data_IF_288045187915
#
_entry.id   IF_288045187915
#
_cell.length_a   1.000
_cell.length_b   1.000
_cell.length_c   1.000
_cell.angle_alpha   90.00
_cell.angle_beta   90.00
_cell.angle_gamma   90.00
#
_symmetry.space_group_name_H-M   'P 1'
#
loop_
_entity.id
_entity.type
_entity.pdbx_description
1 polymer ?
#
# COMPACT_ATOMS: atom_id res chain seq x y z
N UNK A 1 -27.55 -1.00 20.97
CA UNK A 1 -26.29 -1.33 21.38
C UNK A 1 -25.35 -3.22 21.21
N UNK A 2 -25.59 -3.60 19.86
CA UNK A 2 -24.87 -4.70 19.81
C UNK A 2 -23.90 -4.53 19.14
N UNK A 3 -23.05 -4.31 20.53
CA UNK A 3 -21.10 -4.48 20.39
C UNK A 3 -21.25 -6.25 19.90
N UNK A 4 -20.70 -6.65 18.67
CA UNK A 4 -20.14 -7.90 18.29
C UNK A 4 -18.18 -7.28 19.30
N UNK A 5 -18.07 -7.77 19.96
CA UNK A 5 -16.99 -8.14 20.83
C UNK A 5 -15.87 -8.91 20.29
N UNK A 6 -15.90 -8.47 19.19
CA UNK A 6 -15.13 -10.19 18.59
C UNK A 6 -13.48 -8.99 18.33
N UNK A 7 -12.17 -9.53 19.25
CA UNK A 7 -11.33 -9.40 18.81
C UNK A 7 -10.60 -10.42 17.46
N UNK A 8 -9.57 -10.06 16.67
CA UNK A 8 -9.31 -10.71 15.90
C UNK A 8 -7.81 -10.51 16.65
N UNK A 9 -7.25 -11.83 16.54
CA UNK A 9 -5.47 -11.49 17.04
C UNK A 9 -5.17 -12.80 15.70
N UNK A 10 -3.85 -12.68 15.51
CA UNK A 10 -2.81 -13.20 14.73
C UNK A 10 -1.42 -13.04 15.06
N UNK A 11 -0.84 -14.36 15.17
CA UNK A 11 0.95 -14.83 15.59
C UNK A 11 1.22 -15.48 14.98
N UNK A 12 2.68 -14.71 14.38
CA UNK A 12 3.09 -15.79 13.75
C UNK A 12 4.89 -15.93 13.90
N UNK A 13 5.15 -16.86 13.28
CA UNK A 13 6.68 -16.98 13.55
C UNK A 13 7.30 -17.27 12.13
N UNK A 14 8.31 -16.98 11.86
CA UNK A 14 9.32 -16.84 10.39
C UNK A 14 10.53 -17.38 10.94
N UNK A 15 10.93 -17.98 10.11
CA UNK A 15 12.13 -18.08 10.10
C UNK A 15 13.13 -18.00 8.24
N UNK A 16 13.87 -17.44 8.06
CA UNK A 16 14.33 -17.19 6.63
C UNK A 16 15.51 -17.26 6.63
N UNK A 17 16.52 -17.48 5.77
CA UNK A 17 17.99 -17.75 5.56
C UNK A 17 18.03 -17.69 4.35
N UNK A 18 19.24 -16.54 4.06
CA UNK A 18 19.37 -15.81 2.30
C UNK A 18 20.66 -15.92 2.36
N UNK A 19 21.05 -16.45 1.14
CA UNK A 19 23.07 -16.50 0.91
C UNK A 19 23.17 -15.89 -0.17
N UNK A 20 24.22 -15.18 -0.19
CA UNK A 20 24.68 -14.95 -1.21
C UNK A 20 26.00 -14.89 -1.25
N UNK A 21 26.87 -15.32 -2.24
CA UNK A 21 28.53 -15.25 -2.87
C UNK A 21 29.00 -14.15 -3.07
N UNK A 22 28.35 -13.13 -3.47
CA UNK A 22 28.64 -11.55 -3.36
C UNK A 22 28.53 -10.68 -1.98
N UNK A 23 27.77 -10.94 -1.31
CA UNK A 23 27.69 -10.18 -0.16
C UNK A 23 28.01 -10.93 1.66
N UNK A 24 27.10 -11.06 1.88
CA UNK A 24 26.59 -11.42 3.32
C UNK A 24 25.12 -12.31 3.28
N UNK A 25 25.91 -13.19 4.20
CA UNK A 25 24.72 -14.33 4.76
C UNK A 25 23.59 -13.99 5.70
N UNK A 26 22.60 -13.79 5.55
CA UNK A 26 21.46 -13.60 6.68
C UNK A 26 20.76 -14.38 6.61
N UNK A 27 20.64 -14.82 8.29
CA UNK A 27 19.00 -16.05 9.08
C UNK A 27 18.60 -15.03 10.15
N UNK A 28 17.44 -15.20 9.87
CA UNK A 28 16.78 -14.50 10.42
C UNK A 28 15.52 -15.24 11.33
N UNK A 29 15.33 -15.20 12.57
CA UNK A 29 14.22 -15.44 13.55
C UNK A 29 13.28 -14.63 13.61
N UNK A 30 12.07 -14.75 13.37
CA UNK A 30 10.60 -13.41 13.03
C UNK A 30 9.34 -13.92 14.19
N UNK A 31 9.13 -13.32 15.31
CA UNK A 31 8.05 -13.63 15.90
C UNK A 31 6.84 -12.59 15.86
N UNK A 32 6.09 -12.65 15.18
CA UNK A 32 5.11 -11.23 15.32
C UNK A 32 3.49 -11.74 15.82
N UNK A 33 2.92 -11.25 16.89
CA UNK A 33 1.76 -10.51 17.19
C UNK A 33 1.05 -9.43 16.65
N UNK A 34 -0.87 -9.87 16.25
CA UNK A 34 -1.33 -8.33 16.26
C UNK A 34 -2.43 -8.69 17.06
N UNK A 35 -2.94 -8.28 16.83
CA UNK A 35 -4.67 -7.82 17.85
C UNK A 35 -5.08 -6.86 16.69
N UNK A 36 -6.55 -6.68 16.34
CA UNK A 36 -7.39 -5.64 16.10
C UNK A 36 -9.03 -5.75 16.59
N UNK A 37 -9.32 -4.55 16.51
CA UNK A 37 -11.09 -4.80 17.05
C UNK A 37 -11.65 -3.46 16.00
N UNK A 38 -12.61 -4.04 15.80
CA UNK A 38 -14.06 -3.15 15.29
C UNK A 38 -14.57 -2.76 16.18
N UNK A 39 -15.22 -1.37 16.24
CA UNK A 39 -16.34 -1.06 16.74
C UNK A 39 -17.19 -0.19 16.32
N UNK A 40 -18.92 -1.15 15.93
CA UNK A 40 -19.47 -0.25 14.95
C UNK A 40 -20.49 0.70 16.15
N UNK A 41 -20.65 2.23 16.00
CA UNK A 41 -21.46 3.17 16.44
C UNK A 41 -22.92 3.40 15.44
N UNK A 42 -23.77 4.07 15.75
CA UNK A 42 -24.84 3.85 14.84
C UNK A 42 -24.29 4.68 14.15
N UNK A 43 -23.56 5.74 13.37
CA UNK A 43 -22.81 6.13 12.20
C UNK A 43 -21.40 6.17 11.98
N UNK A 44 -21.13 5.99 13.33
CA UNK A 44 -19.15 5.78 13.36
C UNK A 44 -19.02 4.72 13.07
N UNK A 45 -17.63 3.93 12.73
CA UNK A 45 -16.61 2.58 13.10
C UNK A 45 -15.38 3.32 13.06
N UNK A 46 -15.10 2.81 14.83
CA UNK A 46 -13.82 3.10 14.80
C UNK A 46 -12.87 1.36 14.74
N UNK A 47 -11.97 1.45 14.04
CA UNK A 47 -10.95 0.52 13.86
C UNK A 47 -9.51 0.67 15.29
N UNK A 48 -8.97 -0.40 15.60
CA UNK A 48 -7.90 -0.13 16.37
C UNK A 48 -7.15 -1.27 16.45
N UNK A 49 -5.52 -1.24 16.08
CA UNK A 49 -4.84 -2.23 15.76
C UNK A 49 -3.74 -1.73 16.52
N UNK A 50 -2.94 -3.04 17.08
CA UNK A 50 -1.63 -3.10 17.88
C UNK A 50 -0.94 -4.47 17.14
N UNK A 51 0.56 -4.07 17.27
CA UNK A 51 1.14 -5.48 16.89
C UNK A 51 2.52 -5.18 17.86
N UNK A 52 3.53 -6.13 17.41
CA UNK A 52 4.42 -5.95 18.32
C UNK A 52 5.55 -7.63 17.31
N UNK A 53 6.85 -7.23 16.73
CA UNK A 53 7.23 -7.64 16.27
C UNK A 53 8.53 -8.47 17.43
N UNK A 54 9.48 -9.60 17.58
CA UNK A 54 10.86 -9.30 17.47
C UNK A 54 11.74 -10.67 16.25
N UNK A 55 12.34 -9.44 15.95
CA UNK A 55 13.31 -10.43 15.10
C UNK A 55 14.40 -10.46 15.64
N UNK A 56 15.04 -11.54 15.64
CA UNK A 56 16.89 -12.20 15.66
C UNK A 56 17.23 -12.22 14.67
N UNK A 57 18.43 -11.56 14.14
CA UNK A 57 19.52 -11.69 12.89
C UNK A 57 20.55 -12.38 13.23
N UNK A 58 21.26 -13.37 12.28
CA UNK A 58 23.10 -13.74 12.33
C UNK A 58 22.95 -13.19 11.19
N UNK A 59 24.26 -12.24 10.66
CA UNK A 59 24.96 -11.98 9.34
C UNK A 59 26.18 -12.50 9.50
N UNK A 60 26.52 -13.13 8.37
CA UNK A 60 28.14 -13.41 8.58
C UNK A 60 28.39 -13.03 6.92
N UNK A 61 29.84 -12.88 7.08
CA UNK A 61 30.30 -12.28 5.31
C UNK A 61 30.02 -10.52 5.02
N UNK A 62 31.06 -9.38 6.28
CA UNK A 62 30.06 -8.31 5.33
C UNK A 62 30.99 -8.07 4.34
N UNK A 63 31.17 -7.51 3.02
CA UNK A 63 31.55 -6.84 1.89
C UNK A 63 32.21 -5.92 2.18
N UNK A 64 32.68 -4.80 3.64
CA UNK A 64 33.37 -4.41 3.24
C UNK A 64 34.17 -4.02 4.58
N UNK A 65 35.58 -3.59 4.23
CA UNK A 65 36.94 -3.68 5.09
C UNK A 65 36.74 -4.31 6.72
N UNK A 66 38.04 -5.24 6.95
CA UNK A 66 38.12 -5.16 8.33
C UNK A 66 37.41 -6.05 9.04
N UNK A 67 36.97 -7.60 8.48
CA UNK A 67 36.82 -8.45 9.42
C UNK A 67 35.66 -8.97 8.74
N UNK A 68 35.51 -11.11 9.19
CA UNK A 68 34.44 -11.24 9.00
C UNK A 68 33.87 -11.70 9.95
N UNK A 69 33.85 -10.35 10.96
CA UNK A 69 32.91 -10.92 12.32
C UNK A 69 31.33 -10.93 11.93
N UNK A 70 30.72 -12.14 12.35
CA UNK A 70 29.24 -12.39 12.51
C UNK A 70 28.87 -11.23 13.71
N UNK A 71 27.53 -10.96 13.00
CA UNK A 71 27.00 -9.58 13.83
C UNK A 71 25.81 -10.71 14.18
N UNK A 72 25.12 -10.57 15.36
CA UNK A 72 23.82 -10.50 16.05
C UNK A 72 23.32 -9.27 16.47
N UNK A 73 21.94 -8.93 15.32
CA UNK A 73 21.19 -8.21 15.98
C UNK A 73 19.74 -8.33 16.68
N UNK A 74 19.33 -8.11 17.38
CA UNK A 74 18.15 -8.15 17.88
C UNK A 74 17.06 -6.70 17.79
N UNK A 75 16.05 -6.67 17.21
CA UNK A 75 15.18 -5.61 17.16
C UNK A 75 13.74 -6.36 17.55
N UNK A 76 13.39 -5.26 18.82
CA UNK A 76 11.99 -4.89 18.59
C UNK A 76 11.30 -3.96 18.25
N UNK A 77 9.99 -4.15 17.72
CA UNK A 77 8.94 -3.16 17.12
C UNK A 77 7.85 -3.34 17.19
N UNK A 78 7.04 -2.22 17.39
CA UNK A 78 5.74 -2.22 17.75
C UNK A 78 5.29 -1.37 16.73
N UNK A 79 3.57 -1.66 16.72
CA UNK A 79 3.03 -0.30 15.78
C UNK A 79 1.15 -0.50 16.82
N UNK A 80 1.13 0.64 16.64
CA UNK A 80 -0.65 1.09 16.88
C UNK A 80 -1.06 1.92 16.21
N UNK A 81 -2.63 2.12 15.92
CA UNK A 81 -3.10 3.10 15.10
C UNK A 81 -4.53 2.72 15.66
N UNK A 82 -5.30 3.78 15.59
CA UNK A 82 -6.63 3.99 15.75
C UNK A 82 -7.08 4.96 14.65
N UNK A 83 -8.10 4.19 13.96
CA UNK A 83 -9.22 5.25 12.54
C UNK A 83 -10.69 5.05 13.03
N UNK A 84 -11.25 6.35 12.59
CA UNK A 84 -12.58 6.45 12.37
C UNK A 84 -12.83 6.98 11.71
N UNK A 85 -13.70 6.23 10.94
CA UNK A 85 -14.41 6.55 9.59
C UNK A 85 -16.40 6.08 10.14
N UNK A 86 -17.16 7.18 9.13
CA UNK A 86 -18.28 7.29 9.08
C UNK A 86 -18.75 7.08 7.47
N UNK A 87 -20.14 6.37 6.96
CA UNK A 87 -20.52 6.47 6.06
C UNK A 87 -21.61 7.15 5.52
N UNK A 88 -21.79 7.89 4.88
CA UNK A 88 -22.77 8.66 4.48
C UNK A 88 -23.80 7.96 3.32
N UNK A 89 -24.82 7.78 3.30
CA UNK A 89 -25.42 6.84 1.62
C UNK A 89 -26.83 8.52 1.06
N UNK A 90 -26.59 8.33 0.19
CA UNK A 90 -27.62 8.85 -1.05
C UNK A 90 -28.27 8.02 -1.66
N UNK A 91 -29.51 7.68 -1.57
CA UNK A 91 -30.20 6.59 -2.61
C UNK A 91 -31.11 7.51 -3.10
N UNK A 92 -31.44 7.39 -4.50
CA UNK A 92 -32.45 7.63 -5.49
C UNK A 92 -32.88 6.20 -6.54
N UNK A 93 -34.23 6.36 -6.83
CA UNK A 93 -34.53 5.59 -7.68
C UNK A 93 -33.41 4.64 -8.79
N UNK A 94 -32.66 5.64 -9.17
CA UNK A 94 -31.66 5.08 -10.08
C UNK A 94 -30.39 5.47 -9.56
N UNK A 95 -29.66 5.29 -8.59
CA UNK A 95 -28.33 5.87 -7.93
C UNK A 95 -28.26 5.80 -6.47
N UNK A 96 -27.62 5.13 -5.90
CA UNK A 96 -26.65 4.85 -5.03
C UNK A 96 -25.41 5.25 -4.62
N UNK A 97 -25.25 6.62 -3.65
CA UNK A 97 -23.84 7.15 -3.56
C UNK A 97 -23.83 6.33 -2.28
N UNK A 98 -22.35 6.04 -2.11
CA UNK A 98 -21.81 6.03 -0.22
C UNK A 98 -20.71 6.83 -0.33
N UNK A 99 -19.91 7.69 0.63
CA UNK A 99 -19.25 8.14 0.77
C UNK A 99 -18.77 8.12 2.37
N UNK A 100 -17.31 7.41 2.29
CA UNK A 100 -17.23 7.21 3.69
C UNK A 100 -15.03 7.77 3.71
N UNK A 101 -15.96 9.40 4.16
CA UNK A 101 -14.77 9.74 5.09
C UNK A 101 -13.95 9.02 5.80
N UNK A 102 -12.48 8.71 6.37
CA UNK A 102 -11.43 8.14 6.90
C UNK A 102 -10.43 8.78 8.09
N UNK A 103 -10.57 8.86 9.07
CA UNK A 103 -8.89 9.72 9.63
C UNK A 103 -8.21 8.13 10.41
N UNK A 104 -7.03 8.17 9.99
CA UNK A 104 -6.00 7.61 10.49
C UNK A 104 -5.19 8.26 11.37
N UNK A 105 -4.85 8.06 13.05
CA UNK A 105 -3.22 8.16 13.95
C UNK A 105 -2.83 6.95 13.94
N UNK A 106 -1.86 6.74 13.45
CA UNK A 106 -0.73 6.04 13.31
C UNK A 106 0.73 5.94 13.90
N UNK A 107 1.19 4.88 15.25
CA UNK A 107 2.36 5.19 15.84
C UNK A 107 3.15 3.93 15.36
N UNK A 108 4.56 4.15 15.05
CA UNK A 108 5.36 2.77 15.22
C UNK A 108 6.82 3.09 15.47
N UNK A 109 6.96 1.80 16.35
CA UNK A 109 8.77 2.01 17.32
C UNK A 109 8.98 0.69 17.01
N UNK A 110 10.27 1.14 16.93
CA UNK A 110 11.50 0.29 16.56
C UNK A 110 12.76 0.43 17.16
N UNK A 111 13.50 -0.61 17.85
CA UNK A 111 14.78 -0.62 18.10
C UNK A 111 15.72 0.16 18.01
N UNK A 112 16.85 0.78 18.53
CA UNK A 112 17.94 1.55 17.69
C UNK A 112 18.59 1.02 16.54
N UNK A 113 18.22 -0.38 16.78
CA UNK A 113 19.05 -1.08 16.06
C UNK A 113 18.81 -1.55 14.66
N UNK A 114 17.61 -1.22 14.25
CA UNK A 114 16.91 -1.10 13.16
C UNK A 114 18.00 -0.39 11.62
N UNK A 115 18.33 0.26 12.55
CA UNK A 115 19.50 0.90 10.98
C UNK A 115 20.48 0.02 10.95
N UNK A 116 20.93 -0.76 11.72
CA UNK A 116 22.07 -1.79 11.27
C UNK A 116 21.85 -3.31 10.67
N UNK A 117 19.95 -3.23 10.16
CA UNK A 117 19.61 -4.27 9.70
C UNK A 117 19.79 -4.46 8.04
N UNK A 118 20.31 -5.33 7.58
CA UNK A 118 20.74 -4.89 5.81
C UNK A 118 19.15 -5.08 5.16
N UNK A 119 18.56 -4.16 4.25
CA UNK A 119 17.28 -4.53 3.82
C UNK A 119 17.54 -5.71 2.21
N UNK A 120 17.20 -6.73 2.44
CA UNK A 120 16.78 -7.58 1.72
C UNK A 120 15.79 -8.31 1.37
N UNK A 121 14.68 -7.98 2.04
CA UNK A 121 13.16 -8.43 1.58
C UNK A 121 12.27 -7.39 1.93
N UNK A 122 12.63 -5.93 2.10
CA UNK A 122 11.95 -5.02 2.60
C UNK A 122 11.97 -4.29 0.71
N UNK A 123 10.77 -4.01 0.44
CA UNK A 123 10.27 -3.02 -0.66
C UNK A 123 9.55 -1.65 -0.25
N UNK A 124 9.52 -0.52 -0.40
CA UNK A 124 8.46 0.20 -0.42
C UNK A 124 7.30 0.18 -1.16
N UNK A 125 6.48 0.44 -0.26
CA UNK A 125 5.23 0.09 -1.22
C UNK A 125 4.64 1.46 -2.33
N UNK A 126 4.11 1.08 -3.02
CA UNK A 126 4.19 2.43 -4.32
C UNK A 126 2.41 3.01 -3.09
N UNK A 127 2.72 3.87 -2.61
CA UNK A 127 1.53 4.81 -1.99
C UNK A 127 0.32 4.54 -2.35
N UNK A 128 -0.88 4.03 -2.49
CA UNK A 128 -2.30 3.73 -2.59
C UNK A 128 -3.52 4.02 -1.61
N UNK A 129 -4.87 3.76 -2.25
CA UNK A 129 -5.69 3.77 -1.60
C UNK A 129 -6.09 2.47 -0.64
N UNK A 130 -4.95 0.86 -0.60
CA UNK A 130 -5.17 -0.13 0.07
C UNK A 130 -3.74 -0.12 1.26
N UNK A 131 -2.68 0.67 1.20
CA UNK A 131 -1.88 1.06 1.53
C UNK A 131 -1.51 2.17 2.76
N UNK A 132 -2.65 3.30 2.18
CA UNK A 132 -2.18 4.52 3.21
C UNK A 132 -2.77 3.78 4.26
N UNK A 133 -3.67 3.59 4.89
CA UNK A 133 -3.66 2.67 6.54
C UNK A 133 -3.17 2.12 6.65
N UNK A 134 -1.81 1.41 6.28
CA UNK A 134 -1.34 0.75 7.06
C UNK A 134 -0.31 0.69 8.08
N UNK A 135 0.26 0.57 9.22
CA UNK A 135 0.85 0.57 10.20
C UNK A 135 2.48 0.83 9.41
N UNK A 136 2.45 -0.16 8.96
CA UNK A 136 3.83 -0.14 8.36
C UNK A 136 4.00 -0.18 6.49
N UNK A 137 4.81 0.59 5.93
CA UNK A 137 4.48 0.57 4.42
C UNK A 137 4.97 -0.11 3.79
N UNK A 138 6.13 -0.60 4.38
CA UNK A 138 6.83 -1.60 3.62
C UNK A 138 6.61 -2.79 3.47
N UNK A 139 7.04 -3.64 2.16
CA UNK A 139 6.77 -5.09 2.20
C UNK A 139 7.89 -5.67 3.45
N UNK A 140 7.80 -7.07 3.19
CA UNK A 140 9.12 -7.39 4.16
C UNK A 140 8.92 -7.37 5.76
N UNK A 141 10.16 -7.40 6.31
CA UNK A 141 10.68 -7.26 7.52
C UNK A 141 11.52 -6.38 7.77
N UNK A 142 12.48 -6.76 7.17
CA UNK A 142 14.39 -5.57 7.15
C UNK A 142 13.68 -4.25 7.59
N UNK A 143 13.10 -3.30 6.47
CA UNK A 143 12.31 -1.80 7.00
C UNK A 143 10.78 -1.58 7.77
N UNK A 144 11.50 -0.79 8.70
CA UNK A 144 10.35 -0.57 9.36
C UNK A 144 10.41 1.11 9.59
N UNK A 145 9.02 1.12 9.30
CA UNK A 145 8.68 2.92 9.38
C UNK A 145 8.50 3.24 10.80
N UNK A 146 9.82 4.24 11.37
CA UNK A 146 9.65 4.43 12.35
C UNK A 146 8.85 5.89 12.24
N UNK A 147 7.82 6.25 12.72
CA UNK A 147 7.31 7.48 12.55
C UNK A 147 5.75 7.65 13.05
N UNK A 148 5.37 8.61 13.53
CA UNK A 148 3.96 8.63 14.04
C UNK A 148 2.83 9.54 12.69
N UNK A 149 1.99 9.46 12.27
CA UNK A 149 1.50 9.64 11.25
C UNK A 149 -0.18 10.02 11.07
N UNK A 150 -0.48 11.44 10.67
CA UNK A 150 -2.73 11.04 10.28
C UNK A 150 -2.54 11.19 9.13
N UNK A 151 -3.51 9.92 9.17
CA UNK A 151 -3.43 9.43 7.44
C UNK A 151 -4.91 9.61 7.79
N UNK A 152 -5.26 10.26 6.15
CA UNK A 152 -7.05 11.20 5.60
C UNK A 152 -7.40 10.50 4.21
N UNK A 153 -8.80 10.00 4.21
CA UNK A 153 -8.69 9.50 2.77
C UNK A 153 -10.30 9.17 3.03
N UNK A 154 -11.04 9.82 1.44
CA UNK A 154 -12.47 9.44 1.39
C UNK A 154 -12.42 8.39 0.16
N UNK A 155 -13.38 7.96 0.07
CA UNK A 155 -13.96 6.85 -0.58
C UNK A 155 -15.27 7.38 -1.06
N UNK A 156 -15.11 7.24 -2.50
CA UNK A 156 -16.77 7.15 -2.68
C UNK A 156 -17.31 6.15 -3.44
N UNK A 157 -18.37 5.31 -3.24
CA UNK A 157 -18.74 4.53 -4.50
C UNK A 157 -20.80 5.12 -4.99
N UNK A 158 -20.09 5.15 -6.37
CA UNK A 158 -21.44 5.49 -6.38
C UNK A 158 -22.00 4.32 -7.76
N UNK A 159 -23.15 3.61 -7.53
CA UNK A 159 -23.96 2.41 -8.44
C UNK A 159 -24.93 3.41 -9.21
N UNK A 160 -25.16 3.55 -10.36
CA UNK A 160 -25.99 3.89 -11.04
C UNK A 160 -26.53 2.68 -12.56
N UNK A 161 -28.13 3.19 -12.81
CA UNK A 161 -28.48 2.48 -13.55
C UNK A 161 -27.36 2.22 -15.30
N UNK A 162 -27.27 3.58 -15.56
CA UNK A 162 -27.09 3.68 -16.91
C UNK A 162 -25.33 4.26 -16.78
N UNK A 163 -24.51 4.60 -15.98
CA UNK A 163 -23.60 4.52 -15.48
C UNK A 163 -22.71 3.66 -15.10
N UNK A 164 -23.50 2.85 -14.69
CA UNK A 164 -22.44 1.50 -14.01
C UNK A 164 -22.19 2.02 -12.72
N UNK A 165 -20.68 1.08 -11.83
CA UNK A 165 -20.39 1.69 -10.71
C UNK A 165 -19.31 2.25 -11.06
N UNK A 166 -19.13 3.37 -10.19
CA UNK A 166 -17.76 4.53 -10.00
C UNK A 166 -17.34 4.08 -9.01
N UNK A 167 -16.10 3.73 -8.56
CA UNK A 167 -15.33 4.03 -6.99
C UNK A 167 -14.37 4.90 -7.47
N UNK A 168 -14.46 5.92 -6.25
CA UNK A 168 -13.25 7.16 -6.35
C UNK A 168 -12.69 7.44 -5.23
N UNK A 169 -11.30 7.33 -4.86
CA UNK A 169 -10.63 7.25 -3.57
C UNK A 169 -9.83 8.58 -3.78
N UNK A 170 -9.64 9.32 -2.91
CA UNK A 170 -8.50 10.61 -2.33
C UNK A 170 -8.23 10.07 -1.06
N UNK A 171 -6.77 10.43 -0.95
CA UNK A 171 -6.37 10.33 0.56
C UNK A 171 -4.35 10.87 0.72
N UNK A 172 -4.62 11.07 1.68
CA UNK A 172 -2.99 11.52 1.65
C UNK A 172 -2.80 11.09 3.56
N UNK A 173 -1.55 11.21 3.70
CA UNK A 173 -0.92 10.47 4.81
C UNK A 173 0.54 11.97 5.06
N UNK A 174 0.22 12.36 6.55
CA UNK A 174 0.96 13.26 7.41
C UNK A 174 2.20 12.65 8.42
N UNK A 175 3.07 13.21 8.44
CA UNK A 175 4.33 12.58 9.23
C UNK A 175 3.72 13.57 10.76
N UNK A 176 4.10 13.01 11.92
CA UNK A 176 3.84 14.15 12.83
C UNK A 176 4.64 14.12 13.71
N UNK A 177 5.52 12.97 13.71
CA UNK A 177 7.04 12.83 14.23
C UNK A 177 7.69 11.52 13.71
N UNK A 178 8.83 11.45 14.03
CA UNK A 178 9.67 10.34 13.82
C UNK A 178 10.71 10.76 12.31
N UNK A 179 11.45 9.64 12.39
CA UNK A 179 12.34 9.36 11.13
C UNK A 179 11.64 9.20 9.94
N UNK A 180 12.30 9.37 8.88
CA UNK A 180 11.48 8.75 7.80
C UNK A 180 12.34 8.43 6.59
N UNK A 181 13.26 7.45 7.47
CA UNK A 181 14.64 6.93 6.99
C UNK A 181 14.16 5.45 5.65
N UNK A 182 14.74 5.65 4.27
CA UNK A 182 14.51 5.36 3.25
C UNK A 182 12.86 5.13 2.69
N UNK A 183 11.97 6.22 2.68
CA UNK A 183 10.61 6.70 2.00
C UNK A 183 11.36 7.81 1.36
N UNK A 184 11.95 7.30 -0.22
CA UNK A 184 11.77 8.81 -0.63
C UNK A 184 11.40 8.86 -2.03
N UNK A 185 10.13 7.89 -2.19
CA UNK A 185 9.42 8.65 -3.23
C UNK A 185 8.14 9.24 -3.34
N UNK A 186 7.12 8.81 -2.28
CA UNK A 186 5.85 9.09 -1.78
C UNK A 186 5.64 10.62 -0.71
N UNK A 187 6.69 10.79 -0.16
CA UNK A 187 6.81 11.83 0.85
C UNK A 187 7.77 12.88 0.68
N UNK A 188 7.38 14.21 0.67
CA UNK A 188 7.89 15.79 0.40
C UNK A 188 7.85 15.99 1.76
N UNK A 189 9.20 16.42 2.42
CA UNK A 189 8.98 17.02 4.03
C UNK A 189 8.15 16.28 4.84
N UNK A 190 7.42 16.34 5.35
CA UNK A 190 5.83 15.85 6.14
C UNK A 190 4.67 15.37 5.62
N UNK A 191 4.18 15.76 4.41
CA UNK A 191 3.08 15.32 3.38
C UNK A 191 3.38 14.76 2.93
N UNK A 192 2.73 13.20 2.42
CA UNK A 192 2.69 12.08 1.28
C UNK A 192 2.28 13.12 0.01
N UNK A 193 2.58 12.29 -1.26
CA UNK A 193 1.80 12.86 -1.85
C UNK A 193 0.02 13.00 -2.22
N UNK A 194 -0.72 13.18 -2.75
CA UNK A 194 -1.87 13.24 -2.81
C UNK A 194 -2.45 12.22 -3.96
N UNK A 195 -3.14 11.05 -3.01
CA UNK A 195 -3.40 9.67 -4.03
C UNK A 195 -4.65 9.57 -4.61
N UNK A 196 -4.78 9.67 -5.60
CA UNK A 196 -5.89 9.55 -6.24
C UNK A 196 -6.75 8.06 -6.67
N UNK A 197 -7.59 7.74 -7.00
CA UNK A 197 -7.75 6.27 -7.82
C UNK A 197 -9.68 6.77 -8.21
N UNK A 198 -9.80 6.07 -9.65
CA UNK A 198 -11.13 6.04 -10.09
C UNK A 198 -11.09 4.77 -10.45
N UNK A 199 -11.99 3.75 -10.29
CA UNK A 199 -12.13 2.76 -10.94
C UNK A 199 -13.95 2.98 -11.74
N UNK A 200 -13.75 2.50 -12.99
CA UNK A 200 -15.33 3.08 -13.37
C UNK A 200 -15.86 1.64 -13.86
N UNK A 201 -16.86 0.73 -13.83
CA UNK A 201 -17.60 -0.24 -14.53
C UNK A 201 -18.95 -0.05 -15.10
N UNK A 202 -18.79 0.52 -16.39
CA UNK A 202 -19.78 0.99 -16.91
C UNK A 202 -21.00 0.17 -17.31
N UNK A 203 -20.57 -1.55 -17.48
CA UNK A 203 -21.13 -3.05 -17.58
C UNK A 203 -20.09 -3.98 -16.74
N UNK A 204 -21.10 -5.13 -17.12
CA UNK A 204 -20.21 -6.05 -16.71
C UNK A 204 -18.86 -6.37 -17.76
N UNK A 205 -18.92 -5.88 -19.01
CA UNK A 205 -17.81 -6.21 -20.11
C UNK A 205 -16.61 -4.95 -20.45
N UNK A 206 -17.00 -4.10 -19.51
CA UNK A 206 -15.96 -2.78 -19.33
C UNK A 206 -15.41 -2.28 -18.28
N UNK A 207 -14.16 -2.27 -18.40
CA UNK A 207 -13.51 -1.15 -17.11
C UNK A 207 -12.77 -0.62 -17.50
N UNK A 208 -12.58 0.68 -16.58
CA UNK A 208 -11.59 1.60 -16.96
C UNK A 208 -11.13 2.14 -15.11
N UNK A 209 -9.64 2.04 -15.12
CA UNK A 209 -9.26 2.40 -13.91
C UNK A 209 -7.99 3.96 -14.03
N UNK A 210 -7.85 4.46 -13.55
CA UNK A 210 -7.13 5.41 -13.03
C UNK A 210 -6.78 5.77 -11.86
N UNK A 211 -5.25 5.96 -11.84
CA UNK A 211 -4.73 6.02 -10.64
C UNK A 211 -3.71 6.73 -10.74
N UNK A 212 -3.43 7.79 -9.62
CA UNK A 212 -2.29 9.07 -9.63
C UNK A 212 -2.14 9.42 -8.27
N UNK A 213 -0.35 9.75 -8.32
CA UNK A 213 0.26 10.33 -7.45
C UNK A 213 0.51 11.74 -7.74
N UNK A 214 0.10 12.82 -6.65
CA UNK A 214 0.19 13.95 -7.20
C UNK A 214 0.93 14.68 -5.80
N UNK A 215 2.01 15.63 -6.46
CA UNK A 215 2.83 16.44 -5.60
C UNK A 215 1.72 17.48 -5.25
N UNK A 216 1.69 17.79 -3.80
CA UNK A 216 0.91 18.54 -2.65
C UNK A 216 1.73 20.46 -3.54
N UNK A 217 2.47 20.40 -3.81
CA UNK A 217 3.36 21.62 -3.77
C UNK A 217 2.63 22.18 -4.97
N UNK A 218 3.49 21.36 -6.09
CA UNK A 218 3.02 22.00 -7.52
C UNK A 218 2.26 21.57 -8.44
N UNK A 219 0.95 20.60 -7.74
CA UNK A 219 -0.02 19.93 -8.77
C UNK A 219 0.33 19.34 -9.98
N UNK A 220 1.39 18.88 -10.15
CA UNK A 220 1.64 17.63 -10.88
C UNK A 220 1.78 16.35 -10.84
N UNK A 221 1.41 15.51 -11.81
CA UNK A 221 1.30 14.08 -11.31
C UNK A 221 2.76 13.71 -11.79
N UNK A 222 3.73 13.03 -10.98
CA UNK A 222 4.41 12.54 -10.68
C UNK A 222 4.15 10.75 -11.10
N UNK A 223 2.97 10.07 -10.75
CA UNK A 223 2.80 9.03 -11.41
C UNK A 223 1.12 9.48 -12.07
N UNK A 224 1.07 8.87 -13.39
CA UNK A 224 -0.55 8.39 -13.35
C UNK A 224 -0.37 6.83 -14.32
N UNK A 225 -1.46 6.19 -14.03
CA UNK A 225 -1.71 5.10 -14.47
C UNK A 225 -3.04 5.01 -15.03
N UNK A 226 -3.11 4.78 -15.85
CA UNK A 226 -4.68 4.52 -17.02
C UNK A 226 -4.81 2.81 -17.25
N UNK A 227 -5.43 2.57 -17.16
CA UNK A 227 -5.72 0.99 -17.62
C UNK A 227 -7.16 1.05 -17.85
N UNK A 228 -7.66 0.30 -19.31
CA UNK A 228 -9.00 -0.36 -19.75
C UNK A 228 -8.75 -1.77 -20.13
N UNK A 229 -9.79 -2.16 -19.94
CA UNK A 229 -10.18 -3.51 -20.18
C UNK A 229 -11.47 -3.38 -20.91
N UNK A 230 -11.71 -4.73 -21.60
CA UNK A 230 -13.28 -4.91 -22.29
C UNK A 230 -13.06 -6.62 -22.95
N UNK A 231 -14.42 -6.76 -23.11
CA UNK A 231 -14.48 -7.91 -23.25
C UNK A 231 -16.01 -7.95 -24.41
N UNK A 232 -15.74 -8.35 -25.63
CA UNK A 232 -17.09 -8.39 -26.52
C UNK A 232 -16.74 -9.97 -27.28
N UNK A 233 -17.94 -10.49 -27.50
CA UNK A 233 -18.11 -11.89 -28.64
C UNK A 233 -16.57 -12.86 -28.63
N UNK A 234 -16.30 -12.47 -27.36
CA UNK A 234 -14.93 -13.41 -27.20
C UNK A 234 -13.65 -13.14 -27.64
N UNK A 235 -13.95 -11.67 -27.71
CA UNK A 235 -12.35 -10.79 -28.05
C UNK A 235 -12.27 -10.38 -26.49
N UNK A 236 -11.08 -10.12 -25.92
CA UNK A 236 -10.82 -9.27 -24.78
C UNK A 236 -9.66 -8.68 -25.76
N UNK A 237 -9.67 -7.23 -25.10
CA UNK A 237 -8.84 -6.21 -25.49
C UNK A 237 -8.37 -5.58 -23.90
N UNK A 238 -7.16 -5.03 -23.97
CA UNK A 238 -6.82 -3.91 -22.59
C UNK A 238 -5.84 -2.83 -23.16
N UNK A 239 -5.84 -1.61 -22.92
CA UNK A 239 -4.98 -0.83 -23.12
C UNK A 239 -4.25 -0.14 -21.64
N UNK A 240 -3.07 -0.23 -21.56
CA UNK A 240 -2.37 0.33 -20.38
C UNK A 240 -1.26 1.47 -21.11
N UNK A 241 -1.68 2.72 -19.89
CA UNK A 241 -1.11 4.17 -20.17
C UNK A 241 -0.32 4.24 -19.15
N UNK A 242 0.87 4.34 -18.51
CA UNK A 242 1.87 4.93 -17.64
C UNK A 242 2.77 5.66 -17.81
N UNK A 243 2.60 6.91 -16.82
CA UNK A 243 3.20 7.75 -16.70
C UNK A 243 3.80 8.37 -15.30
N UNK A 244 5.47 8.17 -15.55
CA UNK A 244 6.05 8.66 -14.31
C UNK A 244 6.98 9.76 -14.84
N UNK A 245 6.92 11.19 -13.61
CA UNK A 245 8.13 11.63 -13.67
C UNK A 245 9.03 11.40 -13.29
N UNK A 246 10.65 11.98 -14.35
CA UNK A 246 12.30 11.78 -14.06
C UNK A 246 12.36 11.81 -12.76
N UNK A 247 12.08 13.34 -11.92
CA UNK A 247 12.15 13.84 -10.76
C UNK A 247 11.90 12.94 -9.70
N UNK A 248 10.77 12.19 -9.38
CA UNK A 248 9.98 11.55 -8.91
C UNK A 248 11.06 10.52 -8.51
N UNK A 249 11.54 9.28 -9.68
CA UNK A 249 12.06 8.67 -9.19
C UNK A 249 13.78 8.93 -9.10
N UNK A 250 14.44 9.94 -8.74
CA UNK A 250 15.92 10.17 -8.96
C UNK A 250 16.80 9.91 -10.26
N UNK A 251 16.10 10.20 -11.23
CA UNK A 251 16.59 9.49 -12.30
C UNK A 251 16.89 10.48 -13.51
N UNK A 252 15.78 11.93 -13.18
CA UNK A 252 15.28 12.81 -13.98
C UNK A 252 15.36 12.57 -15.56
N UNK A 253 14.69 11.53 -15.98
CA UNK A 253 14.54 10.57 -17.05
C UNK A 253 12.90 10.77 -16.97
N UNK A 254 11.99 11.52 -17.33
CA UNK A 254 9.90 10.52 -17.86
C UNK A 254 10.65 9.44 -18.25
N UNK A 255 9.30 8.69 -17.82
CA UNK A 255 9.10 7.21 -18.60
C UNK A 255 7.85 7.21 -18.62
N UNK A 256 7.51 6.87 -19.83
CA UNK A 256 5.99 7.03 -20.66
C UNK A 256 5.77 4.69 -21.54
N UNK A 257 4.93 4.72 -20.96
CA UNK A 257 4.53 3.48 -21.19
C UNK A 257 3.12 3.21 -21.67
N UNK A 258 3.13 2.32 -23.17
CA UNK A 258 1.73 2.50 -23.56
C UNK A 258 1.65 0.89 -24.16
N UNK A 259 1.03 0.37 -23.57
CA UNK A 259 0.67 -1.07 -23.78
C UNK A 259 -0.41 -1.74 -24.22
N UNK A 260 -0.79 -2.09 -25.15
CA UNK A 260 -2.13 -2.88 -26.03
C UNK A 260 -2.17 -4.58 -25.92
N UNK A 261 -3.26 -5.17 -25.40
CA UNK A 261 -3.35 -6.10 -25.43
C UNK A 261 -5.11 -6.61 -26.18
N UNK A 262 -4.68 -8.00 -27.24
CA UNK A 262 -5.52 -8.57 -27.63
C UNK A 262 -6.18 -9.47 -27.72
N UNK A 263 -7.32 -10.29 -27.36
CA UNK A 263 -6.79 -11.69 -27.65
C UNK A 263 -8.85 -12.26 -27.80
N UNK A 264 -8.38 -13.61 -28.36
CA UNK A 264 -9.71 -13.78 -28.62
C UNK A 264 -9.65 -15.85 -28.22
N UNK A 265 -10.97 -15.80 -27.28
CA UNK A 265 -11.47 -17.48 -27.21
C UNK A 265 -12.04 -18.22 -28.23
N UNK A 266 -11.56 -19.25 -28.36
CA UNK A 266 -12.11 -20.65 -29.29
C UNK A 266 -12.71 -21.45 -28.19
N UNK A 267 -13.41 -22.11 -28.66
CA UNK A 267 -13.94 -23.56 -28.23
C UNK A 267 -13.12 -24.14 -27.75
N UNK A 268 -11.56 -24.20 -28.44
CA UNK A 268 -10.63 -25.79 -28.01
C UNK A 268 -9.13 -24.90 -28.10
N UNK A 269 -8.99 -23.93 -28.25
CA UNK A 269 -7.88 -23.13 -28.43
C UNK A 269 -8.11 -21.24 -28.41
N UNK A 270 -6.72 -20.80 -27.79
CA UNK A 270 -7.00 -18.86 -27.39
C UNK A 270 -5.96 -18.55 -28.26
N UNK A 271 -5.74 -17.60 -29.19
CA UNK A 271 -4.74 -16.71 -29.51
C UNK A 271 -4.89 -15.77 -28.77
N UNK A 272 -3.32 -14.99 -28.55
CA UNK A 272 -3.26 -13.46 -27.92
C UNK A 272 -2.01 -12.62 -28.60
N UNK A 273 -2.49 -11.29 -28.42
CA UNK A 273 -1.28 -10.53 -29.01
C UNK A 273 -1.25 -9.65 -28.22
N UNK A 274 0.28 -9.30 -27.60
CA UNK A 274 0.61 -7.86 -27.11
C UNK A 274 1.70 -7.35 -27.59
#
# INVERSE_FOLDING_TARGET
>A
FNSNKKYNYDIKFNAHSIYNDESYDIKRWSGFGKINKKLNFTNITLETDANIGVDLYSIQGRPSTDSNENRYIDRISSGFSVAASNQYGFITDKTTIIIEPKIQFSSVFSSDRTDEVPNRDSAEFRLDQANLFLNNQFQGRDNIQKNDRINLGITSLAMTENLGDINFFIGQSQKVSGTQKNITVAYEDRQSHVINSIDWNPSEMYNFSWFSLYNHHNFKSDISDFNFSGSFNGWNYSANHRSVDGEFISNNIDREELNFGLSKHFSNWKTSYS
#
